data_IF_600536015111
#
_entry.id   IF_600536015111
#
_cell.length_a   1.000
_cell.length_b   1.000
_cell.length_c   1.000
_cell.angle_alpha   90.00
_cell.angle_beta   90.00
_cell.angle_gamma   90.00
#
_symmetry.space_group_name_H-M   'P 1'
#
loop_
_entity.id
_entity.type
_entity.pdbx_description
1 polymer ?
#
# COMPACT_ATOMS: atom_id res chain seq x y z
N UNK A 1 4.67 3.60 -9.62
CA UNK A 1 2.95 2.98 -9.62
C UNK A 1 2.24 2.83 -7.98
N UNK A 2 1.09 3.76 -7.86
CA UNK A 2 0.50 3.44 -6.74
C UNK A 2 -0.31 2.11 -6.36
N UNK A 3 -0.18 1.32 -5.45
CA UNK A 3 -0.77 0.29 -5.03
C UNK A 3 -1.34 0.34 -3.38
N UNK A 4 -2.66 -0.17 -2.73
CA UNK A 4 -3.26 -0.36 -2.05
C UNK A 4 -3.23 -1.97 -1.51
N UNK A 5 -2.76 -2.50 -0.65
CA UNK A 5 -2.89 -3.66 0.19
C UNK A 5 -3.85 -3.26 1.54
N UNK A 6 -4.51 -4.17 1.63
CA UNK A 6 -5.45 -4.33 3.32
C UNK A 6 -4.80 -5.49 3.95
N UNK A 7 -5.00 -5.16 4.99
CA UNK A 7 -4.41 -6.63 5.66
C UNK A 7 -6.26 -6.66 6.54
N UNK A 8 -5.67 -7.84 7.11
CA UNK A 8 -7.05 -8.18 8.23
C UNK A 8 -7.13 -7.60 9.51
N UNK A 9 -5.47 -7.67 9.94
CA UNK A 9 -5.16 -7.16 11.04
C UNK A 9 -4.52 -6.01 11.14
N UNK A 10 -4.20 -5.20 11.91
CA UNK A 10 -3.65 -3.57 12.07
C UNK A 10 -2.16 -3.78 11.88
N UNK A 11 -2.29 -4.99 12.79
CA UNK A 11 -0.79 -5.47 13.27
C UNK A 11 0.63 -6.09 12.36
N UNK A 12 -0.42 -6.69 11.13
CA UNK A 12 0.58 -6.69 9.70
C UNK A 12 0.83 -5.36 9.57
N UNK A 13 -0.36 -4.49 9.43
CA UNK A 13 0.35 -3.12 8.97
C UNK A 13 1.41 -2.40 9.90
N UNK A 14 1.34 -2.42 11.04
CA UNK A 14 2.61 -2.38 11.68
C UNK A 14 3.66 -2.66 11.47
N UNK A 15 4.09 -4.05 11.42
CA UNK A 15 5.10 -4.86 11.29
C UNK A 15 5.51 -4.24 9.83
N UNK A 16 4.69 -4.82 9.04
CA UNK A 16 5.28 -3.70 7.29
C UNK A 16 6.12 -2.12 7.89
N UNK A 17 5.05 -1.26 8.53
CA UNK A 17 5.57 -0.22 8.53
C UNK A 17 6.66 -0.02 9.20
N UNK A 18 7.27 -0.79 10.27
CA UNK A 18 8.40 -0.88 11.14
C UNK A 18 9.94 -0.21 10.13
N UNK A 19 9.53 -0.98 8.91
CA UNK A 19 10.64 -0.47 7.64
C UNK A 19 9.61 0.42 6.35
N UNK A 20 10.09 1.22 6.23
CA UNK A 20 9.19 2.90 5.08
C UNK A 20 9.92 1.73 3.97
N UNK A 21 10.88 1.25 3.82
CA UNK A 21 11.71 0.72 2.70
C UNK A 21 11.60 -0.66 2.30
N UNK A 22 11.14 -1.55 1.16
CA UNK A 22 11.39 -2.96 0.92
C UNK A 22 11.46 -2.89 -0.31
N UNK A 23 12.02 -4.47 -0.52
CA UNK A 23 12.66 -4.90 -1.57
C UNK A 23 11.72 -5.91 -2.07
N UNK A 24 11.07 -6.03 -3.43
CA UNK A 24 9.17 -6.69 -4.12
C UNK A 24 10.03 -7.11 -5.46
N UNK A 25 10.70 -8.53 -5.49
CA UNK A 25 11.20 -8.67 -6.80
C UNK A 25 12.04 -7.78 -7.31
N UNK A 26 13.45 -7.36 -6.55
CA UNK A 26 14.40 -6.59 -6.52
C UNK A 26 14.02 -5.41 -7.17
N UNK A 27 12.75 -4.78 -7.11
CA UNK A 27 12.20 -3.68 -6.74
C UNK A 27 11.87 -3.05 -5.61
N UNK A 28 12.76 -1.86 -5.49
CA UNK A 28 12.33 -0.86 -3.95
C UNK A 28 11.22 -0.34 -4.24
N UNK A 29 9.93 -0.96 -2.64
CA UNK A 29 9.05 0.13 -2.92
C UNK A 29 9.09 1.08 -1.45
N UNK A 30 8.19 2.21 -1.48
CA UNK A 30 8.05 2.94 -0.28
C UNK A 30 6.80 2.51 0.20
N UNK A 31 6.79 2.40 1.57
CA UNK A 31 5.09 2.17 2.21
C UNK A 31 4.77 3.40 3.35
N UNK A 32 3.51 4.07 2.85
CA UNK A 32 2.65 4.93 3.14
C UNK A 32 1.35 4.49 4.19
N UNK A 33 1.47 5.00 5.38
CA UNK A 33 0.29 4.57 6.09
C UNK A 33 -1.27 5.25 4.92
N UNK A 34 -2.07 4.60 4.83
CA UNK A 34 -3.49 5.24 4.40
C UNK A 34 -3.90 6.11 5.08
N UNK A 35 -4.41 7.01 4.71
CA UNK A 35 -5.39 8.26 5.39
C UNK A 35 -7.11 8.16 4.90
N UNK A 36 -7.56 7.47 5.79
CA UNK A 36 -9.38 7.53 6.33
C UNK A 36 -9.89 8.87 4.58
N UNK A 37 -10.36 8.71 4.11
CA UNK A 37 -10.75 8.95 3.21
C UNK A 37 -12.68 9.23 3.71
N UNK A 38 -12.83 10.72 4.13
CA UNK A 38 -14.36 10.93 4.90
C UNK A 38 -15.50 9.99 4.69
N UNK A 39 -15.34 9.84 3.39
CA UNK A 39 -16.79 9.18 2.85
C UNK A 39 -16.95 8.03 2.27
N UNK A 40 -15.47 7.32 2.24
CA UNK A 40 -15.24 5.73 1.78
C UNK A 40 -14.92 4.56 2.88
N UNK A 41 -14.80 4.65 3.56
CA UNK A 41 -13.94 3.71 4.69
C UNK A 41 -14.95 3.70 5.93
N UNK A 42 -15.66 3.02 5.81
CA UNK A 42 -15.53 2.51 7.68
C UNK A 42 -14.41 3.08 8.55
N UNK A 43 -14.60 3.99 10.03
CA UNK A 43 -13.53 4.41 10.49
C UNK A 43 -11.72 3.15 10.89
N UNK A 44 -12.60 2.00 10.86
CA UNK A 44 -11.23 0.98 11.34
C UNK A 44 -10.70 0.42 10.01
N UNK A 45 -10.70 0.35 9.03
CA UNK A 45 -10.81 -0.04 7.45
C UNK A 45 -9.57 0.78 7.20
N UNK A 46 -8.84 1.99 7.45
CA UNK A 46 -7.98 2.53 6.92
C UNK A 46 -6.49 1.94 7.62
N UNK A 47 -6.71 2.20 8.99
CA UNK A 47 -5.87 1.42 9.59
C UNK A 47 -4.89 0.17 9.59
N UNK A 48 -5.87 -0.85 8.66
CA UNK A 48 -5.55 -1.89 8.45
C UNK A 48 -5.34 -2.17 6.38
N UNK A 49 -4.98 -0.47 6.26
CA UNK A 49 -4.27 -0.44 4.70
C UNK A 49 -2.99 0.18 4.98
N UNK A 50 -2.14 -0.07 3.92
CA UNK A 50 -1.62 0.44 3.15
C UNK A 50 -0.92 0.78 1.74
N UNK A 51 0.01 2.23 1.68
CA UNK A 51 -0.29 2.73 -0.23
C UNK A 51 1.22 2.21 -0.38
N UNK A 52 1.35 1.57 -1.50
CA UNK A 52 3.20 0.78 -1.72
C UNK A 52 2.98 2.21 -2.79
N UNK A 53 4.13 2.80 -3.06
CA UNK A 53 4.29 3.30 -4.14
C UNK A 53 5.80 2.85 -4.89
N UNK A 54 6.28 2.56 -5.88
CA UNK A 54 7.25 1.95 -6.63
C UNK A 54 8.09 3.37 -7.62
N UNK A 55 9.16 3.24 -7.65
CA UNK A 55 10.20 4.18 -8.46
C UNK A 55 8.81 3.87 -10.52
N UNK A 56 9.08 5.08 -11.17
CA UNK A 56 9.07 5.18 -12.65
C UNK A 56 9.18 3.87 -13.36
N UNK A 57 8.67 3.32 -14.16
CA UNK A 57 8.82 2.33 -14.70
C UNK A 57 9.05 0.69 -14.77
N UNK A 58 8.76 1.07 -12.88
CA UNK A 58 8.70 -0.79 -12.40
C UNK A 58 7.25 -1.39 -12.87
N UNK A 59 7.38 -2.49 -13.45
CA UNK A 59 6.37 -3.31 -13.56
C UNK A 59 5.99 -4.31 -12.21
N UNK A 60 5.18 -3.85 -11.58
CA UNK A 60 4.99 -5.13 -10.53
C UNK A 60 3.39 -4.95 -10.27
N UNK A 61 3.42 -6.56 -10.46
CA UNK A 61 1.66 -7.20 -10.43
C UNK A 61 1.40 -7.78 -9.35
N UNK A 62 0.04 -8.05 -8.59
CA UNK A 62 -0.78 -8.01 -7.40
C UNK A 62 0.02 -9.66 -7.14
N UNK A 63 0.58 -10.52 -8.04
CA UNK A 63 1.23 -11.36 -7.27
C UNK A 63 2.47 -11.80 -6.43
N UNK A 64 3.07 -10.61 -7.03
CA UNK A 64 4.29 -9.88 -6.51
C UNK A 64 3.69 -9.60 -5.13
N UNK A 65 3.06 -8.19 -4.85
CA UNK A 65 2.24 -7.74 -3.37
C UNK A 65 2.10 -9.38 -2.72
N UNK A 66 1.40 -10.32 -3.66
CA UNK A 66 0.85 -10.79 -2.25
C UNK A 66 1.77 -12.12 -1.85
N UNK A 67 2.98 -12.34 -2.27
CA UNK A 67 3.96 -13.55 -2.74
C UNK A 67 4.40 -12.39 -1.20
N UNK A 68 5.26 -11.59 -1.55
CA UNK A 68 5.90 -10.63 -0.63
C UNK A 68 5.04 -10.25 0.71
N UNK A 69 3.83 -9.82 1.26
CA UNK A 69 2.88 -9.03 1.52
C UNK A 69 2.07 -10.39 2.70
N UNK A 70 2.09 -11.24 1.79
CA UNK A 70 1.57 -12.79 3.01
C UNK A 70 2.62 -12.81 4.11
N UNK A 71 4.01 -13.13 4.49
CA UNK A 71 4.59 -13.10 5.45
C UNK A 71 4.68 -12.05 6.72
N UNK A 72 3.48 -11.08 6.25
CA UNK A 72 3.18 -10.34 7.60
C UNK A 72 2.01 -10.28 7.73
N UNK A 73 1.00 -11.30 7.26
CA UNK A 73 -0.44 -11.48 7.77
C UNK A 73 -1.60 -11.77 6.62
N UNK A 74 -2.64 -12.31 6.77
CA UNK A 74 -3.51 -12.14 5.49
C UNK A 74 -3.92 -10.83 5.17
N UNK A 75 -3.56 -10.82 3.49
CA UNK A 75 -4.47 -9.87 2.48
C UNK A 75 -5.62 -10.09 2.48
N UNK A 76 -6.16 -9.26 2.43
CA UNK A 76 -8.05 -8.90 2.31
C UNK A 76 -8.19 -8.49 0.80
N UNK A 77 -7.34 -7.55 0.11
CA UNK A 77 -7.51 -7.07 -0.14
C UNK A 77 -5.91 -6.39 -1.21
N UNK A 78 -5.83 -5.89 -2.57
CA UNK A 78 -4.80 -5.62 -3.24
C UNK A 78 -5.36 -4.32 -4.14
N UNK A 79 -5.76 -3.38 -4.32
CA UNK A 79 -5.94 -2.39 -5.04
C UNK A 79 -5.18 -1.97 -5.82
N UNK A 80 -4.87 -1.79 -7.34
CA UNK A 80 -4.20 -1.31 -8.16
C UNK A 80 -4.68 0.25 -8.61
N UNK A 81 -3.96 1.60 -8.01
CA UNK A 81 -4.29 2.73 -8.27
C UNK A 81 -3.27 2.97 -9.70
N UNK A 82 -3.88 2.85 -10.98
CA UNK A 82 -3.37 3.46 -12.39
C UNK A 82 -4.24 5.02 -11.82
N UNK A 83 -3.30 5.94 -11.86
CA UNK A 83 -3.79 7.20 -12.51
C UNK A 83 -3.17 7.86 -13.19
N UNK A 84 -3.52 8.17 -14.86
CA UNK A 84 -2.75 8.31 -15.80
C UNK A 84 -1.89 9.67 -15.79
N UNK A 85 -1.99 10.43 -14.91
CA UNK A 85 -0.53 11.21 -14.34
C UNK A 85 -0.09 11.26 -13.20
N UNK A 86 -0.39 10.18 -12.36
CA UNK A 86 0.67 9.94 -11.30
C UNK A 86 1.36 11.23 -9.83
N UNK A 87 0.31 11.80 -9.89
CA UNK A 87 0.59 12.62 -8.80
C UNK A 87 -0.35 13.14 -8.30
N UNK A 88 -0.70 13.18 -6.41
CA UNK A 88 -1.94 13.63 -6.08
C UNK A 88 -0.92 14.05 -4.90
N UNK A 89 -1.01 15.90 -5.12
CA UNK A 89 0.09 16.82 -3.97
C UNK A 89 -1.15 16.91 -3.28
N UNK A 90 -1.37 17.10 -2.00
CA UNK A 90 -2.29 17.36 -0.99
C UNK A 90 -1.90 18.63 -0.71
N UNK A 91 -2.16 19.95 -1.13
CA UNK A 91 -2.30 21.25 -0.32
C UNK A 91 -2.61 21.62 0.61
N UNK A 92 -1.87 21.94 1.58
CA UNK A 92 -2.85 22.37 3.17
C UNK A 92 -2.98 23.89 2.78
N UNK A 93 -3.23 24.37 3.08
CA UNK A 93 -3.79 25.87 3.45
C UNK A 93 -3.29 26.45 5.02
#
# INVERSE_FOLDING_TARGET
MHGIVMFHSEESVNDVMSRRYHEIDGKEVFIHRSVPNQGSLKDNQAIQQLIVSSQKNQSLVESDFNSYFSKYGKICNISHMKNEDNTWVIHFD
#
